data_IF_651257826848
#
_entry.id   IF_651257826848
#
_cell.length_a   1.000
_cell.length_b   1.000
_cell.length_c   1.000
_cell.angle_alpha   90.00
_cell.angle_beta   90.00
_cell.angle_gamma   90.00
#
_symmetry.space_group_name_H-M   'P 1'
#
loop_
_entity.id
_entity.type
_entity.pdbx_description
1 polymer ?
#
# COMPACT_ATOMS: atom_id res chain seq x y z
N UNK A 1 19.30 26.59 2.96
CA UNK A 1 18.47 25.86 3.45
C UNK A 1 19.25 24.94 4.25
N UNK A 2 18.71 24.56 5.62
CA UNK A 2 19.47 23.83 6.66
C UNK A 2 19.39 22.63 6.30
N UNK A 3 20.37 22.00 6.09
CA UNK A 3 19.89 20.31 5.82
C UNK A 3 19.53 19.70 7.54
N UNK A 4 17.98 19.84 7.66
CA UNK A 4 17.15 19.23 8.20
C UNK A 4 17.34 17.58 8.37
N UNK A 5 17.77 16.88 9.08
CA UNK A 5 17.53 15.52 9.00
C UNK A 5 16.30 15.11 9.10
N UNK A 6 15.63 14.27 8.20
CA UNK A 6 14.72 14.34 7.66
C UNK A 6 14.17 12.97 9.11
N UNK A 7 12.89 13.41 9.49
CA UNK A 7 12.39 12.54 10.70
C UNK A 7 12.10 10.93 10.08
N UNK A 8 12.45 10.26 11.22
CA UNK A 8 12.07 8.35 11.44
C UNK A 8 10.49 8.68 10.99
N UNK A 9 9.69 9.48 11.37
CA UNK A 9 8.07 9.46 10.80
C UNK A 9 7.86 9.24 9.20
N UNK A 10 8.84 10.50 8.59
CA UNK A 10 8.46 11.26 7.12
C UNK A 10 9.02 9.80 6.24
N UNK A 11 10.34 9.38 6.86
CA UNK A 11 11.63 8.37 5.79
C UNK A 11 10.72 7.22 6.08
N UNK A 12 9.38 6.40 6.94
CA UNK A 12 8.80 5.65 7.09
C UNK A 12 7.27 5.71 6.48
N UNK A 13 6.65 6.94 6.34
CA UNK A 13 5.99 7.07 5.26
C UNK A 13 6.30 7.34 3.88
N UNK A 14 7.78 7.72 3.68
CA UNK A 14 8.05 7.62 2.71
C UNK A 14 8.26 6.16 1.65
N UNK A 15 8.58 5.35 2.87
CA UNK A 15 8.70 3.89 2.64
C UNK A 15 7.06 3.03 1.94
N UNK A 16 6.20 3.91 2.97
CA UNK A 16 5.11 3.00 2.74
C UNK A 16 4.34 3.67 1.52
N UNK A 17 4.73 4.92 1.00
CA UNK A 17 4.28 5.50 -0.15
C UNK A 17 4.63 4.71 -1.42
N UNK A 18 6.03 4.20 -0.95
CA UNK A 18 6.89 3.55 -2.55
C UNK A 18 5.82 2.27 -2.34
N UNK A 19 5.44 1.57 -1.60
CA UNK A 19 5.03 0.01 -1.33
C UNK A 19 3.19 -0.10 -1.98
N UNK A 20 2.68 1.13 -1.34
CA UNK A 20 1.36 1.54 -2.05
C UNK A 20 1.27 1.44 -3.27
N UNK A 21 1.90 2.42 -3.94
CA UNK A 21 2.39 2.56 -5.17
C UNK A 21 2.14 1.49 -6.04
N UNK A 22 3.37 0.80 -6.06
CA UNK A 22 3.46 -0.60 -6.50
C UNK A 22 2.00 -1.16 -6.31
N UNK A 23 1.77 -1.79 -5.01
CA UNK A 23 0.62 -2.58 -5.09
C UNK A 23 -0.25 -1.56 -5.60
N UNK A 24 -0.87 -0.73 -5.89
CA UNK A 24 -1.70 0.02 -6.65
C UNK A 24 -2.04 -0.29 -8.11
N UNK A 25 -0.73 -0.47 -8.78
CA UNK A 25 -0.12 -0.68 -9.75
C UNK A 25 -0.57 -1.98 -10.26
N UNK A 26 -0.42 -2.82 -9.34
CA UNK A 26 -0.26 -4.18 -9.71
C UNK A 26 -2.21 -4.35 -9.56
N UNK A 27 -2.86 -4.05 -8.61
CA UNK A 27 -4.23 -3.93 -8.82
C UNK A 27 -4.91 -3.56 -9.58
N UNK A 28 -4.36 -2.68 -10.48
CA UNK A 28 -5.11 -2.02 -11.99
C UNK A 28 -4.56 -3.30 -12.99
N UNK A 29 -3.32 -3.80 -13.00
CA UNK A 29 -3.01 -4.71 -13.66
C UNK A 29 -3.64 -6.25 -13.68
N UNK A 30 -4.18 -6.58 -12.54
CA UNK A 30 -5.14 -7.63 -12.14
C UNK A 30 -6.02 -7.49 -12.34
N UNK A 31 -6.92 -6.57 -12.00
CA UNK A 31 -8.00 -5.73 -12.96
C UNK A 31 -8.23 -5.82 -14.34
N UNK A 32 -7.28 -5.32 -14.87
CA UNK A 32 -7.56 -5.68 -16.95
C UNK A 32 -7.15 -7.08 -17.19
N UNK A 33 -6.38 -8.03 -16.11
CA UNK A 33 -6.04 -9.12 -16.95
C UNK A 33 -6.50 -10.33 -16.29
N UNK A 34 -7.38 -10.25 -15.14
CA UNK A 34 -8.06 -11.17 -15.00
C UNK A 34 -8.61 -12.22 -16.17
N UNK A 35 -8.88 -13.35 -15.80
CA UNK A 35 -9.88 -14.70 -16.93
C UNK A 35 -10.02 -15.26 -15.96
N UNK A 36 -11.16 -15.86 -16.64
CA UNK A 36 -11.69 -17.76 -16.07
C UNK A 36 -13.11 -17.45 -15.77
N UNK A 37 -13.63 -18.43 -14.62
CA UNK A 37 -14.92 -18.44 -14.35
C UNK A 37 -15.11 -17.27 -13.36
N UNK A 38 -14.07 -16.63 -12.38
CA UNK A 38 -14.81 -15.29 -11.73
C UNK A 38 -14.05 -14.21 -12.30
N UNK A 39 -14.29 -13.99 -13.27
CA UNK A 39 -13.79 -12.57 -13.75
C UNK A 39 -14.52 -11.16 -13.43
N UNK A 40 -15.73 -11.47 -13.09
CA UNK A 40 -16.88 -10.37 -13.09
C UNK A 40 -16.67 -10.08 -11.71
N UNK A 41 -16.70 -11.17 -10.84
CA UNK A 41 -16.33 -10.51 -9.56
C UNK A 41 -15.29 -10.32 -9.06
N UNK A 42 -13.83 -11.00 -9.65
CA UNK A 42 -12.84 -10.79 -8.79
C UNK A 42 -12.25 -9.00 -10.03
N UNK A 43 -13.10 -8.91 -11.42
CA UNK A 43 -12.37 -7.85 -11.80
C UNK A 43 -13.03 -6.28 -11.30
N UNK A 44 -14.39 -6.60 -10.47
CA UNK A 44 -15.07 -5.81 -10.01
C UNK A 44 -14.65 -5.34 -8.41
N UNK A 45 -13.98 -6.22 -8.02
CA UNK A 45 -13.08 -6.83 -6.85
C UNK A 45 -11.63 -5.64 -6.86
N UNK A 46 -11.04 -5.77 -7.74
CA UNK A 46 -9.81 -5.34 -8.16
C UNK A 46 -10.16 -3.64 -8.49
N UNK A 47 -11.23 -3.09 -8.83
CA UNK A 47 -11.71 -2.14 -8.94
C UNK A 47 -11.52 -1.30 -7.80
N UNK A 48 -12.78 -2.05 -6.93
CA UNK A 48 -12.90 -1.71 -5.52
C UNK A 48 -11.38 -1.49 -4.86
N UNK A 49 -10.42 -2.16 -4.56
CA UNK A 49 -9.21 -2.01 -4.33
C UNK A 49 -8.36 -0.77 -4.98
N UNK A 50 -8.09 -1.13 -6.06
CA UNK A 50 -7.11 0.33 -6.90
C UNK A 50 -7.47 1.51 -6.51
N UNK A 51 -9.12 1.51 -6.12
CA UNK A 51 -9.50 2.96 -6.01
C UNK A 51 -9.18 3.20 -4.38
N UNK A 52 -9.40 1.96 -3.24
CA UNK A 52 -8.95 2.47 -2.40
C UNK A 52 -7.31 2.65 -1.88
N UNK A 53 -6.66 1.75 -2.99
CA UNK A 53 -5.33 2.24 -2.97
C UNK A 53 -5.00 3.80 -3.14
N UNK A 54 -5.67 4.20 -4.37
CA UNK A 54 -5.41 5.74 -4.73
C UNK A 54 -5.56 6.20 -3.44
N UNK A 55 -6.67 6.44 -3.40
CA UNK A 55 -7.13 7.26 -2.02
C UNK A 55 -5.64 7.30 -0.83
N UNK A 56 -5.51 6.36 -0.23
CA UNK A 56 -4.37 5.95 0.68
C UNK A 56 -2.98 6.49 0.00
N UNK A 57 -2.75 6.15 -1.12
CA UNK A 57 -1.34 7.05 -1.78
C UNK A 57 -1.37 8.67 -1.99
N UNK A 58 -2.86 9.26 -1.72
CA UNK A 58 -3.08 10.65 -1.66
C UNK A 58 -2.75 11.07 0.21
N UNK A 59 -3.40 10.39 0.36
CA UNK A 59 -3.15 10.62 2.15
C UNK A 59 -2.01 10.10 2.91
N UNK A 60 -1.36 9.48 2.50
CA UNK A 60 0.19 9.39 2.55
C UNK A 60 1.20 10.32 2.21
N UNK A 61 0.82 10.66 1.13
CA UNK A 61 2.03 11.91 0.38
C UNK A 61 1.38 13.35 1.05
N UNK A 62 0.38 13.48 1.17
CA UNK A 62 -0.62 14.81 1.79
C UNK A 62 0.56 14.51 3.79
N UNK A 63 0.46 13.49 4.08
CA UNK A 63 0.72 13.56 5.74
C UNK A 63 2.55 13.78 5.25
N UNK A 64 3.21 13.24 4.40
CA UNK A 64 4.58 13.65 4.47
C UNK A 64 4.66 14.77 4.30
N UNK A 65 3.90 15.64 3.63
CA UNK A 65 4.22 17.12 3.29
C UNK A 65 3.61 17.72 4.71
N UNK A 66 2.38 17.70 5.18
CA UNK A 66 2.10 17.94 6.03
C UNK A 66 2.92 18.08 7.52
N UNK A 67 4.10 17.06 7.40
CA UNK A 67 5.23 17.03 8.12
C UNK A 67 6.62 17.57 7.58
N UNK A 68 6.20 18.90 6.81
CA UNK A 68 7.21 19.18 6.44
C UNK A 68 8.55 18.50 5.50
N UNK A 69 8.24 17.48 4.93
CA UNK A 69 8.63 15.88 4.54
C UNK A 69 8.06 16.51 2.51
N UNK A 70 8.82 15.34 1.80
CA UNK A 70 8.89 15.71 0.78
C UNK A 70 8.56 14.33 0.10
N UNK A 71 7.77 14.05 -0.36
CA UNK A 71 6.57 12.47 -1.04
C UNK A 71 7.90 12.27 -2.09
N UNK A 72 8.68 10.76 -2.09
CA UNK A 72 8.76 10.42 -2.67
C UNK A 72 8.62 9.15 -4.16
N UNK A 73 7.29 9.77 -4.64
CA UNK A 73 6.74 8.78 -5.12
C UNK A 73 7.11 8.88 -6.72
N UNK A 74 8.44 9.30 -7.43
CA UNK A 74 8.93 9.44 -8.83
C UNK A 74 9.08 7.54 -9.05
N UNK A 75 8.64 7.18 -10.32
CA UNK A 75 8.96 6.15 -10.42
C UNK A 75 10.16 5.67 -11.06
N UNK A 76 11.36 6.04 -11.10
CA UNK A 76 12.50 5.89 -10.67
C UNK A 76 12.84 5.43 -9.07
N UNK A 77 12.00 6.04 -8.13
CA UNK A 77 12.65 5.71 -6.37
C UNK A 77 11.32 4.72 -6.52
N UNK A 78 10.34 4.73 -6.76
CA UNK A 78 9.74 3.46 -6.30
C UNK A 78 10.18 2.36 -7.54
N UNK A 79 10.75 2.28 -8.10
CA UNK A 79 10.88 0.98 -8.77
C UNK A 79 12.42 0.90 -8.26
N UNK A 80 13.23 0.77 -7.70
CA UNK A 80 14.62 1.49 -6.49
C UNK A 80 14.52 0.43 -5.75
N UNK A 81 13.18 1.05 -4.69
CA UNK A 81 13.25 0.32 -3.49
C UNK A 81 11.54 -0.27 -2.79
N UNK A 82 11.15 -0.20 -3.66
CA UNK A 82 9.96 -1.00 -3.09
C UNK A 82 10.31 -2.39 -2.98
N UNK A 83 9.67 -3.13 -1.89
CA UNK A 83 9.26 -4.09 -0.94
C UNK A 83 8.29 -4.51 -1.72
N UNK A 84 6.75 -4.13 -2.46
CA UNK A 84 6.16 -4.35 -2.85
C UNK A 84 6.60 -5.51 -4.13
N UNK A 85 6.16 -6.48 -4.47
CA UNK A 85 6.59 -7.00 -5.76
C UNK A 85 6.16 -6.37 -6.78
N UNK A 86 6.30 -5.75 -8.09
CA UNK A 86 5.86 -5.33 -9.17
C UNK A 86 5.83 -6.84 -10.06
N UNK A 87 4.47 -7.34 -10.17
CA UNK A 87 4.31 -8.55 -10.66
C UNK A 87 4.16 -8.49 -12.33
N UNK A 88 4.40 -9.49 -13.13
CA UNK A 88 3.89 -9.88 -14.51
C UNK A 88 2.22 -9.40 -14.82
N UNK A 89 2.38 -9.40 -16.05
CA UNK A 89 1.24 -9.03 -16.84
C UNK A 89 0.08 -10.48 -17.18
N UNK A 90 0.52 -11.27 -16.73
CA UNK A 90 -0.12 -12.42 -17.10
C UNK A 90 -0.06 -13.51 -15.72
N UNK A 91 -1.37 -13.22 -15.24
CA UNK A 91 -0.99 -14.11 -14.30
C UNK A 91 -2.55 -15.51 -14.28
N UNK A 92 -2.82 -16.27 -13.18
CA UNK A 92 -3.96 -17.18 -12.87
C UNK A 92 -4.98 -16.33 -11.77
N UNK A 93 -6.35 -16.32 -11.66
CA UNK A 93 -6.66 -15.56 -11.08
C UNK A 93 -6.42 -15.67 -9.21
N UNK A 94 -5.96 -17.15 -8.73
CA UNK A 94 -6.07 -17.00 -7.74
C UNK A 94 -4.18 -16.81 -7.06
N UNK A 95 -3.28 -16.80 -8.04
CA UNK A 95 -1.88 -16.51 -7.93
C UNK A 95 -2.26 -14.59 -7.76
N UNK A 96 -3.21 -14.14 -8.79
CA UNK A 96 -3.34 -12.27 -8.34
C UNK A 96 -4.36 -12.41 -6.87
N UNK A 97 -4.16 -12.80 -6.15
CA UNK A 97 -5.21 -12.96 -5.23
C UNK A 97 -4.10 -13.66 -3.96
N UNK A 98 -2.99 -14.05 -4.07
CA UNK A 98 -2.51 -14.78 -3.71
C UNK A 98 -0.89 -13.46 -3.40
N UNK A 99 -0.65 -12.69 -4.15
CA UNK A 99 -0.05 -11.85 -4.73
C UNK A 99 -0.61 -10.52 -3.70
N UNK A 100 -2.10 -10.27 -3.82
CA UNK A 100 -2.83 -9.17 -2.80
C UNK A 100 -2.07 -9.29 -1.70
N UNK A 101 -2.55 -10.69 -1.02
CA UNK A 101 -2.17 -10.95 0.31
C UNK A 101 -1.01 -10.79 0.89
N UNK A 102 0.36 -11.29 0.31
CA UNK A 102 1.63 -10.83 0.34
C UNK A 102 1.42 -9.24 0.38
N UNK A 103 1.34 -8.39 -0.87
CA UNK A 103 1.78 -7.41 -0.25
C UNK A 103 0.79 -6.81 0.38
N UNK A 104 -0.15 -6.81 1.03
CA UNK A 104 -1.07 -6.73 2.22
C UNK A 104 -0.46 -7.01 3.63
N UNK A 105 0.92 -7.51 3.70
CA UNK A 105 1.44 -8.42 4.80
C UNK A 105 2.80 -7.65 5.22
N UNK A 106 2.90 -6.76 3.76
CA UNK A 106 4.39 -5.97 3.66
C UNK A 106 3.65 -4.43 3.96
N UNK A 107 2.46 -4.48 3.52
CA UNK A 107 1.45 -2.76 4.03
C UNK A 107 1.89 -2.55 4.75
N UNK A 108 1.07 -4.19 5.93
CA UNK A 108 1.07 -4.06 7.34
C UNK A 108 2.16 -3.54 7.85
N UNK A 109 3.18 -4.52 7.64
CA UNK A 109 4.98 -4.05 8.44
C UNK A 109 5.37 -2.72 8.43
N UNK A 110 4.92 -1.83 6.84
CA UNK A 110 5.59 -0.77 7.04
C UNK A 110 4.33 0.56 7.97
N UNK A 111 3.01 -0.04 7.51
CA UNK A 111 2.21 1.03 8.80
C UNK A 111 2.71 0.22 10.42
N UNK A 112 3.23 -0.69 10.70
CA UNK A 112 3.37 -1.05 11.75
C UNK A 112 4.66 0.09 12.46
N UNK A 113 5.70 0.07 11.16
CA UNK A 113 6.88 1.03 11.57
C UNK A 113 6.61 2.24 11.49
N UNK A 114 5.67 3.21 10.84
CA UNK A 114 5.23 4.30 10.85
C UNK A 114 4.65 4.78 11.91
N UNK A 115 4.04 3.93 12.82
CA UNK A 115 2.38 3.66 14.02
C UNK A 115 3.75 3.84 15.32
N UNK A 116 5.11 2.95 15.33
CA UNK A 116 6.20 2.76 16.05
C UNK A 116 7.29 4.32 16.27
N UNK A 117 7.32 4.72 14.73
CA UNK A 117 7.96 5.82 14.84
C UNK A 117 7.27 7.08 15.12
N UNK A 118 6.16 7.49 14.85
CA UNK A 118 4.35 8.23 14.95
C UNK A 118 4.48 8.75 16.75
N UNK A 119 4.32 6.94 17.63
CA UNK A 119 4.27 6.84 19.23
C UNK A 119 5.68 7.46 19.52
N UNK A 120 7.25 6.96 18.90
CA UNK A 120 7.96 7.58 19.89
C UNK A 120 8.44 9.33 19.68
N UNK A 121 8.10 9.89 18.30
CA UNK A 121 7.58 11.49 18.13
C UNK A 121 6.60 12.23 18.77
N UNK A 122 5.25 11.12 19.30
CA UNK A 122 4.24 11.81 20.05
C UNK A 122 3.38 13.23 18.84
N UNK A 123 3.60 12.44 17.46
CA UNK A 123 3.00 12.46 16.16
C UNK A 123 1.31 11.70 16.38
N UNK A 124 0.23 11.85 17.12
CA UNK A 124 -1.18 11.62 17.43
C UNK A 124 -2.07 11.53 15.87
N UNK A 125 -1.86 12.77 14.96
CA UNK A 125 -1.93 12.64 13.87
C UNK A 125 -1.72 11.71 12.72
N UNK A 126 -0.41 11.45 13.17
CA UNK A 126 -0.20 10.14 11.97
C UNK A 126 -0.91 9.03 12.75
N UNK A 127 -0.95 8.53 13.97
CA UNK A 127 -1.52 7.23 14.22
C UNK A 127 -2.85 7.46 14.17
N UNK A 128 -3.82 8.60 14.12
CA UNK A 128 -4.84 8.36 14.09
C UNK A 128 -5.29 8.10 12.82
N UNK A 129 -4.62 8.65 11.83
CA UNK A 129 -4.98 8.02 10.56
C UNK A 129 -4.60 6.53 10.07
N UNK A 130 -3.35 6.19 10.28
CA UNK A 130 -3.27 4.56 9.94
C UNK A 130 -3.11 3.65 10.65
N UNK A 131 -3.84 3.70 11.61
CA UNK A 131 -4.33 2.53 12.79
C UNK A 131 -5.22 1.63 12.36
N UNK A 132 -6.64 2.81 11.55
CA UNK A 132 -7.60 2.41 10.58
C UNK A 132 -7.19 1.00 9.86
N UNK A 133 -5.80 1.81 8.42
CA UNK A 133 -5.70 1.01 7.17
C UNK A 133 -4.90 -0.85 7.97
N UNK A 134 -4.77 -0.96 8.94
CA UNK A 134 -4.03 -1.68 9.35
C UNK A 134 -5.75 -2.91 9.47
N UNK A 135 -6.51 -2.39 9.92
CA UNK A 135 -7.93 -3.18 10.45
C UNK A 135 -8.42 -3.57 8.85
N UNK A 136 -8.15 -2.63 8.20
CA UNK A 136 -8.87 -2.58 6.84
C UNK A 136 -7.78 -4.09 6.08
N UNK A 137 -6.96 -3.76 6.17
CA UNK A 137 -6.23 -5.14 5.45
C UNK A 137 -6.01 -5.89 5.85
N UNK A 138 -6.14 -5.92 7.42
CA UNK A 138 -6.24 -7.69 7.95
C UNK A 138 -7.74 -8.25 7.65
N UNK A 139 -8.88 -7.01 7.49
CA UNK A 139 -10.59 -7.87 7.30
C UNK A 139 -10.45 -7.93 4.80
N UNK A 140 -9.72 -7.52 4.55
CA UNK A 140 -9.16 -7.92 2.96
C UNK A 140 -8.65 -9.32 3.34
N UNK A 141 -7.82 -8.93 3.85
CA UNK A 141 -7.35 -10.59 3.80
C UNK A 141 -7.46 -11.44 4.83
N UNK A 142 -8.60 -11.51 5.23
CA UNK A 142 -9.41 -12.59 5.68
C UNK A 142 -10.20 -13.07 4.62
N UNK A 143 -11.27 -12.16 4.00
CA UNK A 143 -11.66 -12.50 3.09
C UNK A 143 -11.04 -13.22 1.67
N UNK A 144 -10.15 -12.62 1.31
CA UNK A 144 -8.88 -13.41 0.00
C UNK A 144 -8.53 -14.60 0.68
N UNK A 145 -8.03 -15.16 2.02
CA UNK A 145 -8.06 -16.01 2.64
C UNK A 145 -9.05 -16.90 2.19
N UNK A 146 -10.49 -16.89 2.51
CA UNK A 146 -11.53 -17.33 2.67
C UNK A 146 -12.08 -18.06 1.20
N UNK A 147 -11.77 -16.93 -0.18
CA UNK A 147 -11.53 -17.07 -1.08
C UNK A 147 -11.05 -18.03 -1.92
N UNK A 148 -9.59 -18.10 -1.23
CA UNK A 148 -8.83 -19.43 -1.73
C UNK A 148 -8.83 -20.87 -1.11
N UNK A 149 -9.37 -20.88 -0.43
CA UNK A 149 -10.40 -22.24 0.68
C UNK A 149 -11.35 -22.91 -0.47
#
# INVERSE_FOLDING_TARGET
MENKSESAVVSRLNQLLIDYQVHYQNLRLFHWNVKGPFFFVLHDKFEELYREAAEKVDEIAERVLALDGTPKGSLKNILSNAHVESHAEQMDANAMVEAIIEAHKILIGDLNEVLKAADEDGDEGTIDIFTSYIQELEKHNWMFKSYLK
#
